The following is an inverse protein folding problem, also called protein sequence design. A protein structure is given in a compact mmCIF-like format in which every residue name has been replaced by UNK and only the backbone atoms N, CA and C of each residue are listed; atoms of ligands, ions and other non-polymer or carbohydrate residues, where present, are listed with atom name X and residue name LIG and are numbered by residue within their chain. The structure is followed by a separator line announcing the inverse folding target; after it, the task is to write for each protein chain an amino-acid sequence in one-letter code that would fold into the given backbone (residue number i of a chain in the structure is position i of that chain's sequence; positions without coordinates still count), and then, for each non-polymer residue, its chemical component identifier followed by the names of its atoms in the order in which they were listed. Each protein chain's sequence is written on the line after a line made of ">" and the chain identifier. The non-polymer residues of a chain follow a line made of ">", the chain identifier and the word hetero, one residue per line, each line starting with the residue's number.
data_IF_077373667002
#
_entry.id   IF_077373667002
#
_cell.length_a   1.000
_cell.length_b   1.000
_cell.length_c   1.000
_cell.angle_alpha   90.00
_cell.angle_beta   90.00
_cell.angle_gamma   90.00
#
_symmetry.space_group_name_H-M   'P 1'
#
loop_
_entity.id
_entity.type
_entity.pdbx_description
1 polymer ?
#
# COMPACT_ATOMS: atom_id res chain seq x y z
N UNK A 1 -64.56 -33.90 39.52
CA UNK A 1 -63.42 -32.89 39.15
C UNK A 1 -62.01 -33.67 39.24
N UNK A 2 -61.53 -33.56 37.78
CA UNK A 2 -59.90 -34.10 38.23
C UNK A 2 -59.07 -32.94 36.71
N UNK A 3 -58.77 -31.84 37.18
CA UNK A 3 -58.35 -31.21 35.70
C UNK A 3 -56.41 -31.29 35.96
N UNK A 4 -55.43 -31.81 35.23
CA UNK A 4 -54.30 -31.72 34.89
C UNK A 4 -53.51 -32.93 34.06
N UNK A 5 -53.72 -31.66 32.58
CA UNK A 5 -52.68 -32.81 31.57
C UNK A 5 -52.73 -31.64 30.27
N UNK A 6 -52.38 -30.41 30.52
CA UNK A 6 -52.17 -29.69 29.31
C UNK A 6 -50.92 -28.61 29.62
N UNK A 7 -49.97 -28.92 29.86
CA UNK A 7 -48.40 -28.14 29.84
C UNK A 7 -47.58 -28.90 29.19
N UNK A 8 -47.21 -28.74 27.76
CA UNK A 8 -45.76 -29.66 27.23
C UNK A 8 -46.45 -29.81 25.47
N UNK A 9 -45.39 -28.61 25.24
CA UNK A 9 -45.63 -28.59 23.60
C UNK A 9 -45.68 -27.14 22.96
N UNK A 10 -45.82 -25.92 23.74
CA UNK A 10 -45.82 -25.05 22.74
C UNK A 10 -44.76 -24.04 22.87
N UNK A 11 -44.07 -24.59 23.43
CA UNK A 11 -42.62 -23.48 24.17
C UNK A 11 -41.07 -23.92 22.91
N UNK A 12 -41.31 -24.99 22.24
CA UNK A 12 -40.19 -25.58 21.25
C UNK A 12 -40.12 -24.78 19.97
N UNK A 13 -41.15 -24.08 19.37
CA UNK A 13 -41.31 -23.97 17.81
C UNK A 13 -41.52 -22.36 17.49
N UNK A 14 -40.52 -21.81 18.49
CA UNK A 14 -40.14 -20.48 18.13
C UNK A 14 -38.57 -19.83 18.23
N UNK A 15 -38.13 -20.84 18.30
CA UNK A 15 -36.66 -20.79 18.20
C UNK A 15 -35.95 -21.13 17.47
N UNK A 16 -36.14 -21.62 16.04
CA UNK A 16 -35.74 -22.24 15.23
C UNK A 16 -35.80 -21.13 13.68
N UNK A 17 -36.55 -20.20 13.95
CA UNK A 17 -36.74 -18.90 12.64
C UNK A 17 -35.56 -17.85 12.88
N UNK A 18 -35.48 -17.35 13.86
CA UNK A 18 -34.13 -16.33 13.71
C UNK A 18 -32.77 -16.56 13.85
N UNK A 19 -32.86 -17.51 14.03
CA UNK A 19 -31.34 -17.66 13.67
C UNK A 19 -30.60 -18.09 12.40
N UNK A 20 -31.57 -18.62 11.21
CA UNK A 20 -30.93 -18.67 9.99
C UNK A 20 -31.06 -17.72 8.75
N UNK A 21 -31.58 -16.24 9.36
CA UNK A 21 -30.94 -15.38 8.61
C UNK A 21 -29.94 -14.08 9.03
N UNK A 22 -29.60 -13.99 10.35
CA UNK A 22 -28.03 -13.56 10.77
C UNK A 22 -26.90 -14.39 10.48
N UNK A 23 -26.84 -15.86 10.31
CA UNK A 23 -26.02 -16.39 9.53
C UNK A 23 -25.63 -16.38 8.44
N UNK A 24 -26.99 -15.98 7.38
CA UNK A 24 -26.63 -15.32 6.21
C UNK A 24 -26.32 -13.90 5.65
N UNK A 25 -26.45 -13.42 6.83
CA UNK A 25 -25.83 -12.19 6.82
C UNK A 25 -24.23 -12.00 7.34
N UNK A 26 -23.49 -12.74 7.57
CA UNK A 26 -22.14 -12.62 8.50
C UNK A 26 -21.22 -13.72 7.20
N UNK A 27 -22.11 -13.70 6.11
CA UNK A 27 -20.88 -15.05 5.39
C UNK A 27 -20.76 -14.54 3.84
N UNK A 28 -21.18 -13.42 3.29
CA UNK A 28 -20.90 -12.55 2.47
C UNK A 28 -20.02 -11.25 2.59
N UNK A 29 -19.37 -10.78 4.00
CA UNK A 29 -18.42 -9.82 4.11
C UNK A 29 -16.86 -10.39 4.10
N UNK A 30 -16.96 -11.62 3.91
CA UNK A 30 -15.18 -11.89 3.51
C UNK A 30 -15.26 -11.94 1.92
N UNK A 31 -15.71 -10.58 1.60
CA UNK A 31 -15.05 -9.72 0.29
C UNK A 31 -13.75 -9.23 1.32
N UNK A 32 -12.61 -9.92 0.55
CA UNK A 32 -11.47 -9.50 0.79
C UNK A 32 -10.97 -7.60 0.43
N UNK A 33 -11.59 -7.09 1.71
CA UNK A 33 -11.05 -5.98 1.85
C UNK A 33 -9.81 -5.90 1.14
N UNK A 34 -9.10 -5.94 0.32
CA UNK A 34 -7.44 -5.85 -0.11
C UNK A 34 -7.18 -5.18 0.21
N UNK A 35 -6.34 -4.63 0.70
CA UNK A 35 -5.14 -4.11 1.87
C UNK A 35 -4.11 -3.03 1.17
N UNK A 36 -4.20 -1.66 1.24
CA UNK A 36 -3.13 -1.16 0.71
C UNK A 36 -2.24 -2.00 0.31
N UNK A 37 -1.63 -2.83 1.52
CA UNK A 37 -0.41 -3.50 1.84
C UNK A 37 -0.58 -4.73 0.08
N UNK A 38 -1.59 -5.49 0.29
CA UNK A 38 -1.87 -6.42 -0.83
C UNK A 38 -2.18 -5.78 -2.24
N UNK A 39 -2.17 -4.69 -2.28
CA UNK A 39 -2.46 -3.81 -3.50
C UNK A 39 -0.99 -3.32 -3.95
N UNK A 40 -0.13 -2.80 -3.33
CA UNK A 40 1.02 -2.52 -2.94
C UNK A 40 2.04 -3.26 -3.66
N UNK A 41 1.79 -4.77 -3.18
CA UNK A 41 2.82 -6.09 -3.93
C UNK A 41 2.57 -6.47 -4.99
N UNK A 42 1.01 -6.14 -5.16
CA UNK A 42 0.62 -6.72 -6.61
C UNK A 42 1.20 -5.48 -7.50
N UNK A 43 1.26 -4.55 -6.92
CA UNK A 43 1.54 -3.21 -8.28
C UNK A 43 3.33 -3.54 -8.18
N UNK A 44 4.00 -3.88 -6.91
CA UNK A 44 5.66 -4.54 -7.21
C UNK A 44 5.64 -5.80 -8.11
N UNK A 45 4.57 -6.53 -7.89
CA UNK A 45 5.40 -7.90 -8.43
C UNK A 45 4.90 -7.49 -10.23
N UNK A 46 3.89 -6.75 -10.67
CA UNK A 46 3.91 -6.36 -11.92
C UNK A 46 5.10 -5.39 -12.51
N UNK A 47 5.21 -4.81 -11.76
CA UNK A 47 6.77 -3.97 -12.13
C UNK A 47 7.85 -5.27 -12.17
N UNK A 48 7.70 -6.56 -11.40
CA UNK A 48 9.18 -7.57 -11.60
C UNK A 48 9.95 -7.53 -11.77
N UNK A 49 10.75 -7.30 -13.06
CA UNK A 49 12.60 -7.27 -12.63
C UNK A 49 12.69 -5.82 -12.67
N UNK A 50 11.89 -4.80 -13.16
CA UNK A 50 11.72 -3.34 -12.84
C UNK A 50 12.33 -3.10 -11.58
N UNK A 51 11.64 -3.36 -10.13
CA UNK A 51 11.38 -3.29 -9.24
C UNK A 51 12.37 -3.59 -7.86
N UNK A 52 13.08 -2.91 -7.87
CA UNK A 52 13.41 -3.65 -5.63
C UNK A 52 12.07 -3.41 -5.07
N UNK A 53 11.65 -3.96 -4.22
CA UNK A 53 10.55 -4.20 -3.74
C UNK A 53 11.64 -4.12 -2.00
N UNK A 54 11.19 -2.81 -1.77
CA UNK A 54 11.37 -2.59 -0.26
C UNK A 54 10.28 -2.47 0.51
N UNK A 55 10.22 -3.23 1.69
CA UNK A 55 9.02 -3.13 2.18
C UNK A 55 9.67 -2.83 3.85
N UNK A 56 9.10 -1.60 4.38
CA UNK A 56 9.66 -1.52 5.82
C UNK A 56 8.52 -1.46 6.82
N UNK A 57 8.34 -2.04 8.13
CA UNK A 57 7.31 -1.11 9.19
C UNK A 57 8.01 -0.37 9.67
N UNK A 58 7.34 0.55 9.86
CA UNK A 58 7.58 1.78 10.17
C UNK A 58 6.31 2.50 11.26
N UNK A 59 6.59 3.29 12.27
CA UNK A 59 5.94 3.94 13.04
C UNK A 59 4.66 4.44 12.08
N UNK A 60 3.24 4.21 12.63
CA UNK A 60 1.93 4.57 11.82
C UNK A 60 1.82 6.37 11.93
N UNK A 61 1.56 7.37 11.51
CA UNK A 61 1.44 8.38 11.27
C UNK A 61 0.95 9.15 10.17
N UNK A 62 0.69 10.30 9.78
CA UNK A 62 0.82 11.20 8.72
C UNK A 62 1.44 10.42 7.42
N UNK A 63 1.23 10.79 5.71
CA UNK A 63 2.02 10.05 5.39
C UNK A 63 3.75 10.75 5.43
N UNK A 64 3.68 11.92 5.18
CA UNK A 64 5.47 12.30 5.16
C UNK A 64 5.77 12.05 6.85
N UNK A 65 5.37 11.60 7.96
CA UNK A 65 6.02 11.38 8.79
C UNK A 65 6.24 9.85 8.76
N UNK A 66 5.67 8.87 7.72
CA UNK A 66 6.08 7.69 7.49
C UNK A 66 7.27 7.50 6.33
N UNK A 67 7.03 8.36 5.60
CA UNK A 67 8.65 8.73 4.58
C UNK A 67 9.75 9.09 5.64
N UNK A 68 9.58 9.82 6.68
CA UNK A 68 10.90 10.49 7.26
C UNK A 68 11.20 8.71 7.82
N UNK A 69 10.58 8.16 8.95
CA UNK A 69 10.41 6.68 9.06
C UNK A 69 11.43 6.11 8.31
N UNK A 70 10.54 5.67 6.82
CA UNK A 70 11.49 5.08 6.51
C UNK A 70 12.75 4.93 5.75
N UNK A 71 13.15 7.03 5.82
CA UNK A 71 14.35 7.37 5.41
C UNK A 71 15.32 6.84 6.64
N UNK A 72 14.93 7.29 7.66
CA UNK A 72 15.67 6.80 8.93
C UNK A 72 16.03 4.77 9.15
N UNK A 73 14.62 4.38 9.03
CA UNK A 73 14.74 2.96 9.19
C UNK A 73 15.75 2.46 7.65
N UNK A 74 15.95 2.62 6.82
CA UNK A 74 16.66 2.63 5.58
C UNK A 74 17.97 2.45 5.81
N UNK A 75 18.53 3.64 6.12
CA UNK A 75 19.92 4.18 6.19
C UNK A 75 20.61 3.62 7.33
N UNK A 76 19.73 3.45 8.54
CA UNK A 76 19.86 2.59 9.60
C UNK A 76 20.40 1.33 9.53
N UNK A 77 19.97 0.28 8.50
CA UNK A 77 19.89 -0.39 8.19
C UNK A 77 21.16 -0.50 7.24
N UNK A 78 22.06 0.23 6.77
CA UNK A 78 23.08 0.11 6.27
C UNK A 78 24.32 1.08 6.51
N UNK A 79 23.82 1.20 8.43
CA UNK A 79 24.80 2.02 8.91
C UNK A 79 24.97 3.50 8.69
N UNK A 80 24.37 3.95 7.80
CA UNK A 80 24.62 5.55 7.45
C UNK A 80 23.61 6.19 8.50
N UNK A 81 23.47 6.82 9.57
CA UNK A 81 22.27 7.63 9.97
C UNK A 81 22.70 8.96 9.92
N UNK A 82 23.90 9.12 9.82
CA UNK A 82 24.05 10.60 9.29
C UNK A 82 23.68 10.76 7.62
N UNK A 83 23.80 10.41 7.07
CA UNK A 83 22.58 10.55 5.56
C UNK A 83 21.26 11.19 5.50
N UNK A 84 20.90 10.57 6.66
CA UNK A 84 19.60 10.47 7.10
C UNK A 84 18.75 11.86 7.71
N UNK A 85 19.90 12.35 8.35
CA UNK A 85 19.88 13.68 8.88
C UNK A 85 19.27 14.51 7.15
N UNK A 86 20.28 14.71 6.50
CA UNK A 86 20.83 15.43 5.35
C UNK A 86 19.31 15.09 4.56
N UNK A 87 18.45 14.85 5.12
CA UNK A 87 17.63 14.71 3.77
C UNK A 87 16.65 16.04 3.91
N UNK A 88 15.77 16.37 3.05
CA UNK A 88 14.80 17.50 3.18
C UNK A 88 13.57 16.77 3.00
N UNK A 89 12.63 16.88 3.45
CA UNK A 89 11.13 16.82 3.51
C UNK A 89 10.03 17.85 2.88
N UNK A 90 9.35 17.18 1.73
CA UNK A 90 8.59 18.16 1.28
C UNK A 90 6.86 17.46 1.19
N UNK A 91 5.92 18.30 1.58
CA UNK A 91 4.73 17.81 1.39
C UNK A 91 3.60 17.43 0.58
N UNK A 92 4.27 17.75 -0.87
CA UNK A 92 3.59 17.95 -2.14
C UNK A 92 4.60 17.83 -2.93
N UNK A 93 5.53 16.74 -3.47
CA UNK A 93 5.89 17.00 -5.01
C UNK A 93 4.90 16.97 -5.85
N UNK A 94 5.39 17.62 -6.33
CA UNK A 94 4.74 17.94 -8.11
C UNK A 94 5.21 17.24 -8.95
N UNK A 95 6.26 16.32 -8.63
CA UNK A 95 7.05 15.70 -9.65
C UNK A 95 7.61 14.32 -8.65
N UNK A 96 8.66 13.62 -9.13
CA UNK A 96 10.04 12.81 -8.90
C UNK A 96 11.07 13.45 -8.75
N UNK A 97 11.33 14.19 -7.61
CA UNK A 97 13.08 14.99 -7.66
C UNK A 97 14.23 13.62 -7.63
N UNK A 98 15.19 13.52 -7.85
CA UNK A 98 16.21 12.53 -7.89
C UNK A 98 17.29 13.06 -8.01
N UNK A 99 18.65 12.48 -7.83
CA UNK A 99 20.08 12.93 -7.50
C UNK A 99 19.95 13.77 -6.47
N UNK A 100 19.15 14.20 -5.26
CA UNK A 100 18.61 14.85 -4.21
C UNK A 100 18.72 14.03 -2.77
N UNK A 101 19.46 14.75 -2.11
CA UNK A 101 18.40 14.22 -0.68
C UNK A 101 17.27 14.79 0.08
N UNK A 102 16.43 14.36 -0.55
CA UNK A 102 14.48 15.11 -0.83
C UNK A 102 14.12 14.04 -0.62
N UNK A 103 13.35 13.69 0.13
CA UNK A 103 11.75 12.26 0.22
C UNK A 103 10.51 13.22 0.47
N UNK A 104 9.57 12.99 -0.17
CA UNK A 104 8.44 13.81 0.30
C UNK A 104 6.80 12.60 -0.23
N UNK A 105 5.81 13.67 -0.08
CA UNK A 105 4.95 12.87 -0.74
C UNK A 105 4.05 13.23 -1.96
N UNK A 106 3.66 12.41 -2.84
CA UNK A 106 3.20 12.85 -3.98
C UNK A 106 1.43 13.02 -4.32
N UNK A 107 1.28 13.58 -4.99
CA UNK A 107 -0.78 13.63 -5.62
C UNK A 107 -0.56 12.15 -6.30
N UNK A 108 -1.85 11.34 -5.84
CA UNK A 108 -2.03 10.31 -6.93
C UNK A 108 -1.83 10.30 -8.38
N UNK A 109 -2.35 11.91 -8.60
CA UNK A 109 -2.30 12.24 -10.08
C UNK A 109 -0.80 12.19 -10.71
N UNK A 110 0.18 12.79 -9.85
CA UNK A 110 1.94 12.95 -10.06
C UNK A 110 1.99 11.33 -10.71
N UNK A 111 1.35 10.33 -9.62
CA UNK A 111 1.85 8.50 -9.60
C UNK A 111 1.15 8.10 -10.75
N UNK A 112 0.03 8.46 -11.30
CA UNK A 112 -0.64 8.05 -12.57
C UNK A 112 0.07 8.52 -13.85
N UNK A 113 0.14 9.65 -14.17
CA UNK A 113 1.17 10.71 -15.03
C UNK A 113 2.22 9.91 -15.16
N UNK A 114 2.96 9.42 -14.02
CA UNK A 114 4.36 8.86 -14.11
C UNK A 114 4.45 6.86 -15.00
N UNK A 115 3.49 6.12 -14.05
CA UNK A 115 2.71 4.66 -14.65
C UNK A 115 2.64 4.91 -15.86
N UNK A 116 1.55 6.00 -16.85
CA UNK A 116 1.38 5.75 -17.93
C UNK A 116 2.08 5.90 -18.83
N UNK A 117 3.32 6.34 -18.21
CA UNK A 117 4.56 6.78 -19.24
C UNK A 117 5.99 6.23 -18.81
N UNK A 118 5.78 4.88 -17.92
CA UNK A 118 7.14 3.89 -18.19
C UNK A 118 7.06 3.12 -18.95
N UNK A 119 8.06 3.21 -19.66
CA UNK A 119 8.52 2.46 -20.77
C UNK A 119 9.24 0.61 -19.84
N UNK A 120 8.72 0.13 -21.24
CA UNK A 120 8.90 -1.10 -20.69
C UNK A 120 7.89 -2.35 -20.47
N UNK A 121 6.63 -1.64 -20.26
CA UNK A 121 5.56 -2.10 -19.91
C UNK A 121 4.76 -2.57 -20.82
N UNK A 122 3.67 -3.22 -21.20
CA UNK A 122 3.40 -3.63 -21.93
C UNK A 122 1.77 -2.28 -21.53
N UNK A 123 0.96 -2.22 -23.03
CA UNK A 123 0.23 -1.46 -22.60
C UNK A 123 -1.25 -1.77 -21.54
N UNK A 124 -1.21 -3.19 -21.68
CA UNK A 124 -1.96 -4.37 -20.52
C UNK A 124 -1.29 -3.77 -18.91
N UNK A 125 -0.20 -4.25 -18.98
CA UNK A 125 0.53 -3.80 -17.78
C UNK A 125 0.50 -2.60 -17.08
N UNK A 126 0.51 -1.46 -17.90
CA UNK A 126 0.64 0.25 -17.72
C UNK A 126 -1.25 0.30 -17.11
N UNK A 127 -2.29 -0.42 -17.78
CA UNK A 127 -3.54 -0.03 -17.58
C UNK A 127 -3.89 -0.99 -16.33
N UNK A 128 -3.45 -1.64 -15.94
CA UNK A 128 -3.50 -2.71 -14.78
C UNK A 128 -2.54 -2.18 -13.70
N UNK A 129 -1.73 -1.43 -13.34
CA UNK A 129 -1.01 -0.24 -12.75
C UNK A 129 -1.64 0.87 -12.28
N UNK A 130 -2.33 1.28 -13.58
CA UNK A 130 -3.07 2.25 -12.77
C UNK A 130 -4.14 2.11 -12.22
N UNK A 131 -5.00 1.08 -12.76
CA UNK A 131 -5.90 0.55 -11.90
C UNK A 131 -5.31 0.45 -10.00
N UNK A 132 -4.47 -0.31 -9.88
CA UNK A 132 -3.66 -0.28 -8.71
C UNK A 132 -3.45 0.78 -8.31
N UNK A 133 -2.35 2.01 -8.67
CA UNK A 133 -2.49 2.64 -8.40
C UNK A 133 -3.96 3.75 -7.81
N UNK A 134 -5.11 3.57 -8.51
CA UNK A 134 -6.06 4.10 -8.07
C UNK A 134 -7.15 3.42 -6.70
N UNK A 135 -6.79 2.00 -7.18
CA UNK A 135 -7.09 1.04 -5.91
C UNK A 135 -6.82 1.38 -4.68
N UNK A 136 -5.42 1.59 -4.53
CA UNK A 136 -4.46 1.81 -3.52
C UNK A 136 -4.84 3.16 -2.91
N UNK A 137 -4.95 4.16 -3.38
CA UNK A 137 -5.43 5.40 -3.00
C UNK A 137 -6.81 5.38 -2.49
N UNK A 138 -7.84 4.52 -3.07
CA UNK A 138 -8.97 4.35 -3.03
C UNK A 138 -9.54 3.50 -1.04
N UNK A 139 -8.11 2.97 -0.86
CA UNK A 139 -8.47 2.02 -0.07
C UNK A 139 -7.16 3.03 1.27
N UNK A 140 -7.24 4.11 1.38
CA UNK A 140 -6.67 4.59 1.86
C UNK A 140 -5.30 5.39 2.07
N UNK A 141 -4.50 4.48 1.28
CA UNK A 141 -2.94 4.52 0.70
C UNK A 141 -2.51 5.81 0.30
N UNK A 142 -1.24 6.37 0.72
CA UNK A 142 -0.52 7.32 0.19
C UNK A 142 0.48 7.02 -0.63
N UNK A 143 1.18 8.30 -1.09
CA UNK A 143 2.35 7.74 -1.89
C UNK A 143 3.37 8.95 -1.68
N UNK A 144 4.39 8.51 -2.35
CA UNK A 144 5.53 9.67 -1.93
C UNK A 144 7.01 8.88 -2.84
N UNK A 145 8.12 9.74 -2.65
CA UNK A 145 9.12 9.48 -3.37
C UNK A 145 10.43 9.33 -2.66
N UNK A 146 11.19 8.64 -2.85
CA UNK A 146 12.66 9.14 -2.60
C UNK A 146 13.75 9.68 -3.60
N UNK A 147 13.63 10.67 -3.39
CA UNK A 147 15.16 11.07 -4.33
C UNK A 147 16.67 10.69 -4.70
N UNK A 148 16.82 10.10 -3.64
CA UNK A 148 18.63 10.19 -3.61
C UNK A 148 18.65 8.34 -3.51
N UNK A 149 17.21 7.44 -3.86
CA UNK A 149 17.59 6.16 -3.96
C UNK A 149 18.71 5.61 -5.16
N UNK A 150 19.53 5.16 -4.64
CA UNK A 150 20.75 4.71 -6.01
C UNK A 150 21.01 3.03 -5.93
N UNK A 151 19.95 2.34 -6.47
CA UNK A 151 19.50 1.01 -6.13
C UNK A 151 20.71 0.63 -8.01
N UNK A 152 21.95 0.28 -7.14
CA UNK A 152 23.05 -0.29 -7.46
C UNK A 152 23.57 0.78 -9.16
N UNK A 153 22.62 1.71 -9.75
CA UNK A 153 23.21 2.43 -10.56
C UNK A 153 23.94 3.42 -10.38
N UNK A 154 24.19 3.98 -11.12
CA UNK A 154 25.15 5.36 -11.33
C UNK A 154 24.70 6.69 -11.02
N UNK A 155 23.08 6.20 -11.55
CA UNK A 155 22.80 7.79 -11.49
C UNK A 155 21.01 7.31 -10.65
N UNK A 156 20.36 8.16 -9.84
CA UNK A 156 19.09 7.75 -8.82
C UNK A 156 18.34 8.14 -9.89
N UNK A 157 17.44 6.92 -9.80
CA UNK A 157 16.19 6.63 -10.16
C UNK A 157 14.94 6.79 -9.98
N UNK A 158 13.79 7.17 -10.57
CA UNK A 158 12.54 7.46 -9.56
C UNK A 158 12.07 6.30 -9.16
N UNK A 159 11.91 6.46 -7.43
CA UNK A 159 11.65 5.45 -6.65
C UNK A 159 10.04 6.01 -5.92
N UNK A 160 9.23 5.22 -6.77
CA UNK A 160 7.94 5.64 -5.55
C UNK A 160 7.78 4.38 -4.20
N UNK A 161 7.37 5.05 -3.44
CA UNK A 161 6.81 4.82 -2.12
C UNK A 161 5.62 4.59 -2.00
N UNK A 162 4.87 3.63 -1.87
CA UNK A 162 3.19 3.68 -1.20
C UNK A 162 3.61 3.44 0.07
N UNK A 163 2.31 3.86 0.57
CA UNK A 163 2.00 4.08 2.24
C UNK A 163 0.96 3.59 2.71
N UNK A 164 1.09 2.29 3.15
CA UNK A 164 -0.06 1.69 3.88
C UNK A 164 -0.14 2.78 5.61
N UNK A 165 -1.15 3.10 5.68
CA UNK A 165 -1.47 3.86 7.02
C UNK A 165 -1.37 2.80 8.35
N UNK A 166 -1.27 1.37 8.14
CA UNK A 166 -1.01 0.00 9.30
C UNK A 166 0.49 0.47 9.47
N UNK A 167 1.63 0.75 9.09
CA UNK A 167 2.54 1.02 9.07
C UNK A 167 3.52 0.34 8.24
N UNK A 168 3.49 0.34 7.26
CA UNK A 168 4.16 -0.35 5.89
C UNK A 168 4.38 0.44 4.75
N UNK A 169 5.61 0.83 4.46
CA UNK A 169 5.89 1.47 3.33
C UNK A 169 6.65 0.80 2.41
N UNK A 170 6.10 0.67 1.07
CA UNK A 170 6.59 0.14 -0.33
C UNK A 170 7.32 0.48 -1.11
N UNK A 171 8.72 0.77 -1.47
CA UNK A 171 9.74 0.82 -2.31
C UNK A 171 9.51 0.29 -3.70
N UNK A 172 9.03 1.13 -4.57
CA UNK A 172 9.35 0.86 -6.16
C UNK A 172 10.21 0.81 -6.91
N UNK A 173 11.28 0.98 -7.67
CA UNK A 173 11.96 1.78 -8.70
C UNK A 173 11.20 2.04 -10.11
N UNK A 174 10.76 2.83 -10.42
CA UNK A 174 9.90 2.96 -11.53
C UNK A 174 10.78 3.01 -12.98
N UNK A 175 12.10 3.57 -12.73
CA UNK A 175 13.34 2.92 -13.92
C UNK A 175 14.79 2.72 -13.69
N UNK A 176 14.61 1.43 -13.36
CA UNK A 176 16.16 0.22 -12.49
C UNK A 176 16.94 0.73 -13.89
N UNK A 177 18.29 0.83 -13.76
CA UNK A 177 19.44 0.30 -14.47
C UNK A 177 19.13 -0.94 -14.98
N UNK A 178 19.33 -1.25 -16.13
CA UNK A 178 19.75 -3.24 -16.59
C UNK A 178 21.52 -2.75 -16.24
N UNK A 179 21.89 -3.43 -15.81
CA UNK A 179 23.49 -3.53 -15.40
C UNK A 179 23.41 -4.37 -16.78
N UNK A 180 24.63 -3.91 -17.81
CA UNK A 180 24.72 -4.66 -19.28
C UNK A 180 25.85 -5.03 -18.98
#
# INVERSE_FOLDING_TARGET
>A
MDFKSFKSERTIMKMKIFFSSLALLLTTQLAFATTVSNKAEKLQNLMGRYARNDSYKVKTGAPLQMIKNYIFAKNKKFGDTESAKEYRFVRSGKTFIMDEKIAGTLSSEVVLATVLNLEGLSKRQQQFAVTLVKEIKSAGGAFGFDGYEQNGCATPTPFLLIIDPKGKVFGIDLAPCTES
#
